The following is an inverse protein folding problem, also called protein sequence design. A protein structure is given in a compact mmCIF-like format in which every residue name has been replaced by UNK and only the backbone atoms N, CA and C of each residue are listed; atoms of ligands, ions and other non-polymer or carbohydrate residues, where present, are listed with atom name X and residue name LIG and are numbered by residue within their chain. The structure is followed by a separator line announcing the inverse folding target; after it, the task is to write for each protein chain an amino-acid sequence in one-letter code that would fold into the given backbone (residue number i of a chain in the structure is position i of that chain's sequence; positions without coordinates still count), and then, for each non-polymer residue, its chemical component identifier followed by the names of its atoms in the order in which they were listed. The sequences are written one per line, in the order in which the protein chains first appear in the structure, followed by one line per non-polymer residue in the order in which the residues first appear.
data_IF_237740744295
#
_entry.id   IF_237740744295
#
_cell.length_a   1.000
_cell.length_b   1.000
_cell.length_c   1.000
_cell.angle_alpha   90.00
_cell.angle_beta   90.00
_cell.angle_gamma   90.00
#
_symmetry.space_group_name_H-M   'P 1'
#
loop_
_entity.id
_entity.type
_entity.pdbx_description
1 polymer ?
#
# COMPACT_ATOMS: atom_id res chain seq x y z
N UNK A 1 -5.24 24.95 7.44
CA UNK A 1 -4.82 24.66 5.97
C UNK A 1 -3.87 24.49 5.56
N UNK A 2 -2.84 26.04 5.82
CA UNK A 2 -1.41 26.18 5.64
C UNK A 2 -0.56 25.43 5.49
N UNK A 3 -0.82 24.02 6.86
CA UNK A 3 -0.14 22.84 7.18
C UNK A 3 -0.34 21.64 5.96
N UNK A 4 -1.72 21.63 5.40
CA UNK A 4 -2.21 20.93 4.34
C UNK A 4 -1.15 21.36 3.50
N UNK A 5 -1.28 22.68 2.46
CA UNK A 5 -0.73 22.73 1.50
C UNK A 5 0.50 22.87 1.81
N UNK A 6 1.30 22.89 2.55
CA UNK A 6 2.92 22.95 2.92
C UNK A 6 2.91 21.24 2.75
N UNK A 7 2.45 20.54 3.35
CA UNK A 7 2.76 18.75 3.19
C UNK A 7 2.77 18.09 1.75
N UNK A 8 1.22 18.53 1.05
CA UNK A 8 1.18 18.61 -0.26
C UNK A 8 2.38 19.11 -1.21
N UNK A 9 2.72 20.02 -0.67
CA UNK A 9 3.75 20.64 -1.74
C UNK A 9 5.48 20.30 -0.99
N UNK A 10 5.63 19.51 0.08
CA UNK A 10 6.39 18.41 0.04
C UNK A 10 6.47 17.22 -0.75
N UNK A 11 5.39 16.82 -0.49
CA UNK A 11 4.87 15.59 -1.01
C UNK A 11 5.44 15.91 -2.81
N UNK A 12 4.77 16.65 -3.26
CA UNK A 12 5.05 16.97 -5.02
C UNK A 12 6.68 17.36 -5.28
N UNK A 13 7.37 18.54 -4.09
CA UNK A 13 8.80 18.82 -4.43
C UNK A 13 9.33 17.39 -4.49
N UNK A 14 8.95 16.48 -3.31
CA UNK A 14 9.74 15.07 -3.00
C UNK A 14 9.51 14.27 -4.90
N UNK A 15 8.85 14.05 -4.95
CA UNK A 15 8.36 13.37 -6.37
C UNK A 15 9.67 14.14 -7.55
N UNK A 16 9.73 15.49 -7.63
CA UNK A 16 10.72 15.64 -8.71
C UNK A 16 11.82 16.13 -7.95
N UNK A 17 12.37 16.42 -7.11
CA UNK A 17 13.76 16.55 -6.47
C UNK A 17 14.19 14.83 -5.92
N UNK A 18 13.40 14.26 -5.14
CA UNK A 18 14.18 13.32 -4.25
C UNK A 18 13.64 11.82 -5.71
N UNK A 19 12.18 12.03 -5.81
CA UNK A 19 12.25 10.69 -6.79
C UNK A 19 12.71 11.07 -8.34
N UNK A 20 13.26 12.18 -8.64
CA UNK A 20 14.61 12.36 -9.68
C UNK A 20 15.71 11.67 -9.48
N UNK A 21 16.32 11.96 -8.34
CA UNK A 21 17.51 11.38 -7.53
C UNK A 21 17.36 9.69 -7.24
N UNK A 22 16.14 9.25 -7.33
CA UNK A 22 16.50 7.69 -7.13
C UNK A 22 16.29 6.90 -8.65
N UNK A 23 15.61 7.39 -9.43
CA UNK A 23 15.83 7.26 -10.53
C UNK A 23 16.93 7.61 -11.40
N UNK A 24 18.06 8.16 -11.28
CA UNK A 24 19.52 8.28 -11.63
C UNK A 24 19.84 7.16 -10.84
N UNK A 25 19.22 7.00 -9.54
CA UNK A 25 20.69 5.70 -8.79
C UNK A 25 20.03 4.74 -9.84
N UNK A 26 18.85 4.17 -9.83
CA UNK A 26 18.49 2.69 -10.53
C UNK A 26 18.96 3.20 -11.99
N UNK A 27 18.66 4.06 -12.54
CA UNK A 27 19.42 4.20 -14.24
C UNK A 27 18.46 3.33 -14.89
N UNK A 28 17.50 3.83 -15.39
CA UNK A 28 16.26 3.18 -16.47
C UNK A 28 17.03 3.43 -17.64
N UNK A 29 16.74 2.00 -18.58
CA UNK A 29 17.26 2.33 -19.56
C UNK A 29 16.19 1.91 -20.57
N UNK A 30 16.19 2.81 -21.12
CA UNK A 30 15.33 2.99 -22.46
C UNK A 30 14.93 2.51 -23.94
N UNK A 31 16.30 1.81 -23.85
CA UNK A 31 16.34 1.14 -26.07
C UNK A 31 15.98 -0.46 -24.98
N UNK A 32 16.01 -0.98 -23.67
CA UNK A 32 15.56 -2.28 -23.33
C UNK A 32 14.15 -1.91 -23.61
N UNK A 33 13.63 -3.30 -24.38
CA UNK A 33 12.28 -3.29 -24.40
C UNK A 33 11.66 -4.48 -23.34
N UNK A 34 10.83 -3.72 -22.80
CA UNK A 34 10.01 -4.57 -21.83
C UNK A 34 9.17 -5.38 -22.06
N UNK A 35 8.42 -6.12 -20.72
CA UNK A 35 7.74 -7.70 -20.81
C UNK A 35 6.62 -7.32 -21.36
N UNK A 36 5.85 -5.72 -21.35
CA UNK A 36 5.14 -5.50 -22.06
C UNK A 36 5.10 -5.91 -23.47
N UNK A 37 6.05 -5.78 -24.22
CA UNK A 37 5.98 -5.57 -25.51
C UNK A 37 6.58 -6.82 -25.72
N UNK A 38 7.66 -7.57 -25.42
CA UNK A 38 8.15 -9.11 -25.28
C UNK A 38 7.48 -10.20 -24.90
N UNK A 39 6.58 -9.82 -24.31
CA UNK A 39 6.07 -11.03 -23.51
C UNK A 39 4.58 -10.87 -24.21
N UNK A 40 4.22 -10.07 -24.89
CA UNK A 40 2.53 -9.85 -25.02
C UNK A 40 1.37 -11.35 -25.00
N UNK A 41 0.78 -10.76 -24.25
CA UNK A 41 -0.33 -12.09 -24.79
C UNK A 41 -1.45 -11.99 -24.94
N UNK A 42 -2.16 -10.53 -24.66
CA UNK A 42 -3.61 -9.78 -24.84
C UNK A 42 -4.22 -10.28 -23.53
N UNK A 43 -3.70 -11.24 -22.32
CA UNK A 43 -4.45 -11.43 -21.29
C UNK A 43 -3.84 -10.56 -20.16
N UNK A 44 -2.40 -10.89 -19.56
CA UNK A 44 -1.42 -10.21 -18.11
C UNK A 44 -0.64 -9.40 -18.97
N UNK A 45 0.35 -9.72 -19.93
CA UNK A 45 0.76 -8.89 -20.51
C UNK A 45 0.35 -7.89 -21.61
N UNK A 46 -0.16 -6.91 -21.58
CA UNK A 46 -0.92 -5.71 -22.44
C UNK A 46 -0.13 -4.31 -22.41
N UNK A 47 0.63 -4.06 -23.49
CA UNK A 47 1.19 -2.79 -23.20
C UNK A 47 -0.17 -1.65 -23.35
N UNK A 48 0.47 -0.54 -22.74
CA UNK A 48 -0.87 0.49 -22.45
C UNK A 48 0.38 1.61 -22.26
N UNK A 49 -0.74 3.04 -22.26
CA UNK A 49 -0.12 4.10 -22.47
C UNK A 49 0.50 4.29 -20.69
N UNK A 50 1.36 5.42 -20.78
CA UNK A 50 2.00 5.72 -19.39
C UNK A 50 0.53 6.08 -18.67
N UNK A 51 -0.08 7.36 -19.07
CA UNK A 51 -1.26 7.68 -18.48
C UNK A 51 -2.30 6.30 -17.64
N UNK A 52 -2.39 6.02 -18.57
CA UNK A 52 -3.20 4.50 -18.23
C UNK A 52 -2.67 3.54 -17.09
N UNK A 53 -1.35 2.93 -17.68
CA UNK A 53 -0.50 2.56 -16.21
C UNK A 53 -0.81 2.95 -15.18
N UNK A 54 -0.20 4.50 -15.47
CA UNK A 54 0.24 5.72 -14.01
C UNK A 54 -1.72 4.97 -13.35
N UNK A 55 -2.57 5.29 -14.13
CA UNK A 55 -3.91 5.49 -13.24
C UNK A 55 -4.72 3.92 -12.62
N UNK A 56 -3.75 3.02 -13.42
CA UNK A 56 -4.22 1.75 -12.92
C UNK A 56 -3.43 1.66 -11.61
N UNK A 57 -1.81 2.13 -11.81
CA UNK A 57 -1.06 1.85 -10.68
C UNK A 57 -1.97 2.43 -9.51
N UNK A 58 -2.50 3.96 -9.38
CA UNK A 58 -2.74 4.70 -8.44
C UNK A 58 -3.80 3.68 -7.93
N UNK A 59 -5.26 3.52 -8.45
CA UNK A 59 -6.29 2.78 -8.34
C UNK A 59 -6.08 1.66 -7.32
N UNK A 60 -5.47 0.50 -8.04
CA UNK A 60 -4.43 -0.76 -7.55
C UNK A 60 -4.16 -0.36 -5.93
N UNK A 61 -3.14 0.67 -5.97
CA UNK A 61 -2.35 0.50 -3.90
C UNK A 61 -3.43 1.49 -3.40
N UNK A 62 -4.17 2.74 -4.06
CA UNK A 62 -5.11 3.51 -3.39
C UNK A 62 -6.68 2.92 -2.84
N UNK A 63 -6.39 1.39 -2.41
CA UNK A 63 -7.81 0.56 -1.66
C UNK A 63 -8.10 1.99 -0.62
N UNK A 64 -8.89 1.15 0.73
CA UNK A 64 -9.15 1.48 1.77
C UNK A 64 -8.02 2.38 3.13
N UNK A 65 -6.70 2.16 2.55
CA UNK A 65 -5.37 1.82 3.49
C UNK A 65 -5.12 3.15 3.39
N UNK A 66 -5.30 4.01 2.02
CA UNK A 66 -4.79 5.67 2.34
C UNK A 66 -6.12 6.90 2.99
N UNK A 67 -7.05 5.84 3.57
CA UNK A 67 -7.97 6.37 4.02
C UNK A 67 -8.35 6.46 4.98
N UNK A 68 -8.55 4.66 5.32
CA UNK A 68 -9.09 4.53 7.04
C UNK A 68 -7.22 4.56 8.08
N UNK A 69 -6.25 4.31 7.38
CA UNK A 69 -4.80 3.93 8.03
C UNK A 69 -4.80 6.02 8.62
N UNK A 70 -4.86 6.72 7.74
CA UNK A 70 -4.55 8.27 8.31
C UNK A 70 -5.66 9.04 8.77
N UNK A 71 -6.95 8.63 8.73
CA UNK A 71 -8.29 8.53 9.92
C UNK A 71 -7.91 8.25 11.17
N UNK A 72 -7.66 6.89 11.23
CA UNK A 72 -6.37 6.31 12.49
C UNK A 72 -5.72 6.74 13.16
N UNK A 73 -4.62 7.15 12.07
CA UNK A 73 -3.55 8.41 12.31
C UNK A 73 -3.78 9.32 13.39
N UNK A 74 -4.97 10.08 12.70
CA UNK A 74 -5.16 11.65 13.19
C UNK A 74 -5.72 11.84 14.80
N UNK A 75 -5.48 10.21 15.29
CA UNK A 75 -5.96 10.45 16.97
C UNK A 75 -4.63 10.83 17.46
N UNK A 76 -3.41 10.30 16.85
CA UNK A 76 -2.48 10.94 17.12
C UNK A 76 -1.52 12.16 17.11
N UNK A 77 -2.51 12.70 16.34
CA UNK A 77 -2.55 14.41 16.20
C UNK A 77 -1.66 14.96 14.69
N UNK A 78 -1.13 16.06 14.53
CA UNK A 78 -0.51 16.31 13.81
C UNK A 78 0.61 15.60 13.24
N UNK A 79 1.40 14.79 14.38
CA UNK A 79 2.65 13.71 14.12
C UNK A 79 2.55 12.80 12.88
N UNK A 80 1.04 12.74 12.40
CA UNK A 80 0.44 11.60 11.54
C UNK A 80 0.83 12.06 10.51
N UNK A 81 0.87 13.90 9.78
CA UNK A 81 0.85 13.99 8.39
C UNK A 81 2.45 13.99 8.53
N UNK A 82 3.18 13.98 9.29
CA UNK A 82 4.93 14.24 8.98
C UNK A 82 5.25 12.97 8.64
N UNK A 83 4.82 11.90 9.17
CA UNK A 83 4.89 10.28 8.87
C UNK A 83 4.05 10.02 7.30
N UNK A 84 3.18 10.40 7.03
CA UNK A 84 2.56 10.52 5.88
C UNK A 84 3.86 11.27 4.74
N UNK A 85 4.00 12.30 4.88
CA UNK A 85 4.99 13.07 3.69
C UNK A 85 6.64 12.62 4.09
N UNK A 86 6.90 12.15 5.05
CA UNK A 86 8.48 11.76 5.10
C UNK A 86 8.20 10.28 4.55
N UNK A 87 7.70 9.52 5.43
CA UNK A 87 7.16 8.13 4.89
C UNK A 87 7.20 7.92 3.65
N UNK A 88 6.35 8.80 2.78
CA UNK A 88 5.79 8.47 1.36
C UNK A 88 7.18 8.61 0.97
N UNK A 89 7.74 9.92 0.94
CA UNK A 89 8.74 10.16 0.10
C UNK A 89 9.98 9.33 0.35
N UNK A 90 10.86 9.09 0.93
CA UNK A 90 11.72 8.63 1.45
C UNK A 90 11.84 6.78 1.86
N UNK A 91 10.60 6.29 2.14
CA UNK A 91 10.64 4.86 2.07
C UNK A 91 9.02 4.83 1.48
N UNK A 92 8.19 4.89 1.23
CA UNK A 92 6.72 4.02 0.45
C UNK A 92 7.18 4.58 -1.72
N UNK A 93 7.82 5.86 -1.58
CA UNK A 93 8.14 5.83 -3.11
C UNK A 93 9.01 5.01 -3.52
N UNK A 94 9.93 5.06 -2.67
CA UNK A 94 11.25 4.39 -3.21
C UNK A 94 11.22 2.65 -3.27
N UNK A 95 10.32 2.23 -2.18
CA UNK A 95 9.58 0.88 -2.26
C UNK A 95 9.02 0.43 -3.50
N UNK A 96 7.81 1.12 -4.03
CA UNK A 96 7.15 1.45 -4.94
C UNK A 96 7.53 1.42 -6.23
N UNK A 97 8.43 2.13 -6.62
CA UNK A 97 9.26 2.68 -7.79
C UNK A 97 10.64 1.27 -7.54
N UNK A 98 11.33 0.52 -6.96
CA UNK A 98 12.66 -0.36 -6.99
C UNK A 98 11.44 -1.96 -7.26
N UNK A 99 10.48 -1.72 -6.50
CA UNK A 99 9.23 -3.10 -6.42
C UNK A 99 8.65 -2.91 -8.23
N UNK A 100 8.06 -2.26 -8.70
CA UNK A 100 8.00 -1.90 -9.89
C UNK A 100 8.97 -2.12 -11.23
N UNK A 101 10.10 -1.49 -10.98
CA UNK A 101 11.55 -1.55 -11.52
C UNK A 101 12.20 -3.17 -11.58
N UNK A 102 12.08 -3.60 -10.52
CA UNK A 102 12.74 -5.03 -10.57
C UNK A 102 11.79 -5.80 -11.36
N UNK A 103 10.63 -5.97 -11.04
CA UNK A 103 9.60 -6.57 -11.62
C UNK A 103 10.14 -6.36 -12.96
N UNK A 104 10.08 -5.02 -13.64
CA UNK A 104 9.97 -5.12 -14.91
C UNK A 104 11.22 -5.70 -15.96
N UNK A 105 12.83 -5.47 -15.13
CA UNK A 105 13.80 -5.88 -15.29
C UNK A 105 14.06 -7.79 -15.23
N UNK A 106 12.88 -7.80 -14.05
CA UNK A 106 12.52 -9.56 -14.01
C UNK A 106 11.57 -10.29 -14.97
N UNK A 107 11.27 -9.50 -15.70
CA UNK A 107 10.45 -9.54 -16.68
C UNK A 107 8.88 -10.11 -16.47
N UNK A 108 8.54 -8.92 -15.64
CA UNK A 108 6.99 -8.70 -14.87
C UNK A 108 6.94 -9.73 -13.94
N UNK A 109 8.40 -10.72 -12.99
CA UNK A 109 7.93 -11.47 -12.32
C UNK A 109 6.95 -10.89 -10.94
N UNK A 110 6.62 -11.86 -10.01
CA UNK A 110 6.16 -11.98 -8.68
C UNK A 110 7.53 -11.56 -7.48
N UNK A 111 6.35 -10.63 -6.80
CA UNK A 111 7.60 -10.48 -5.84
C UNK A 111 8.40 -11.62 -5.07
N UNK A 112 7.56 -12.22 -4.82
CA UNK A 112 8.78 -13.71 -4.28
C UNK A 112 9.77 -14.08 -5.28
N UNK A 113 9.26 -13.95 -6.31
CA UNK A 113 10.70 -14.15 -7.56
C UNK A 113 11.96 -13.18 -7.48
N UNK A 114 11.40 -12.00 -7.75
CA UNK A 114 12.25 -10.90 -7.55
C UNK A 114 13.36 -10.73 -6.62
N UNK A 115 12.20 -11.23 -4.87
CA UNK A 115 12.84 -11.14 -3.77
C UNK A 115 13.92 -12.38 -3.65
N UNK A 116 13.57 -13.52 -4.10
CA UNK A 116 14.71 -14.67 -4.51
C UNK A 116 15.68 -14.50 -5.45
N UNK A 117 15.72 -13.55 -6.18
CA UNK A 117 16.78 -13.60 -7.28
C UNK A 117 17.57 -12.54 -6.56
N UNK A 118 17.16 -11.28 -5.39
CA UNK A 118 18.29 -10.88 -4.74
C UNK A 118 18.53 -11.12 -2.96
N UNK A 119 17.49 -11.82 -2.76
CA UNK A 119 18.19 -11.95 -1.03
C UNK A 119 18.33 -14.30 -0.97
N UNK A 120 17.85 -14.86 -2.03
CA UNK A 120 17.99 -16.23 -2.19
C UNK A 120 16.84 -16.69 -1.78
N UNK A 121 17.11 -18.34 -2.00
CA UNK A 121 16.08 -19.14 -2.13
C UNK A 121 14.93 -19.60 -1.07
N UNK A 122 15.78 -19.12 0.16
CA UNK A 122 15.09 -19.20 1.26
C UNK A 122 14.26 -17.77 1.45
N UNK A 123 14.66 -16.77 1.02
CA UNK A 123 13.68 -15.71 1.23
C UNK A 123 12.27 -15.64 0.04
N UNK A 124 12.75 -16.47 -0.95
CA UNK A 124 11.11 -16.29 -2.23
C UNK A 124 10.67 -17.57 -1.67
N UNK A 125 11.02 -18.44 -0.36
CA UNK A 125 9.92 -19.59 -0.42
C UNK A 125 9.20 -18.87 0.76
N UNK A 126 9.99 -18.24 1.60
CA UNK A 126 8.89 -17.37 3.09
C UNK A 126 8.01 -16.64 2.06
N UNK A 127 8.60 -15.86 1.39
CA UNK A 127 8.07 -14.83 0.41
C UNK A 127 6.42 -15.32 -0.40
N UNK A 128 6.60 -15.92 -1.03
CA UNK A 128 5.60 -17.03 -1.27
C UNK A 128 4.58 -17.21 -0.62
N UNK A 129 4.49 -17.45 0.60
CA UNK A 129 3.92 -18.09 1.41
C UNK A 129 3.14 -16.73 2.24
N UNK A 130 4.06 -15.84 2.69
CA UNK A 130 3.72 -14.67 3.39
C UNK A 130 2.93 -13.47 2.59
N UNK A 131 3.13 -13.78 1.21
CA UNK A 131 2.59 -12.60 0.32
C UNK A 131 1.46 -13.26 0.25
N UNK A 132 1.30 -14.42 -0.12
CA UNK A 132 -0.26 -14.88 -0.33
C UNK A 132 -1.21 -14.71 0.84
N UNK A 133 -0.47 -15.02 2.10
CA UNK A 133 -1.23 -14.66 3.38
C UNK A 133 -1.39 -13.52 3.53
N UNK A 134 -0.46 -12.71 3.27
CA UNK A 134 -1.20 -10.76 2.72
C UNK A 134 -2.23 -10.92 2.15
N UNK A 135 -2.17 -11.07 0.74
CA UNK A 135 -2.92 -10.95 -0.15
C UNK A 135 -4.01 -11.75 0.35
N UNK A 136 -4.60 -12.37 0.64
CA UNK A 136 -6.04 -12.99 1.35
C UNK A 136 -6.39 -11.76 2.40
N UNK A 137 -5.59 -11.64 3.50
CA UNK A 137 -5.82 -10.49 4.63
C UNK A 137 -6.21 -9.25 4.06
N UNK A 138 -5.25 -8.73 2.51
CA UNK A 138 -5.96 -7.74 1.97
C UNK A 138 -7.33 -7.80 1.55
N UNK A 139 -7.55 -8.81 0.57
CA UNK A 139 -8.72 -9.37 0.25
C UNK A 139 -9.68 -9.18 0.58
N UNK A 140 -9.52 -9.85 2.15
CA UNK A 140 -10.79 -9.88 3.15
C UNK A 140 -11.10 -7.87 3.99
N UNK A 141 -10.15 -7.74 3.96
CA UNK A 141 -10.20 -6.34 4.47
C UNK A 141 -11.04 -5.34 3.47
N UNK A 142 -10.26 -5.49 2.02
CA UNK A 142 -10.93 -5.05 0.81
C UNK A 142 -12.68 -5.28 0.28
N UNK A 143 -13.44 -6.45 1.12
CA UNK A 143 -14.48 -6.36 1.37
C UNK A 143 -15.26 -6.41 2.10
N UNK A 144 -14.70 -6.18 3.14
CA UNK A 144 -15.46 -5.93 4.14
C UNK A 144 -15.73 -4.41 4.52
N UNK A 145 -14.69 -4.05 4.18
CA UNK A 145 -14.72 -1.77 4.75
C UNK A 145 -15.57 -1.57 3.44
N UNK A 146 -15.86 -1.84 1.94
CA UNK A 146 -17.25 -1.38 0.97
C UNK A 146 -18.04 -2.44 1.48
N UNK A 147 -18.52 -3.56 1.99
CA UNK A 147 -19.40 -3.68 2.62
C UNK A 147 -20.22 -3.26 3.76
N UNK A 148 -20.01 -2.95 4.27
CA UNK A 148 -20.12 -2.37 5.69
C UNK A 148 -20.40 -0.20 5.25
N UNK A 149 -19.88 -0.08 4.26
CA UNK A 149 -19.66 1.38 3.80
C UNK A 149 -21.45 1.38 3.35
N UNK A 150 -21.61 0.02 2.05
CA UNK A 150 -23.14 0.18 1.34
C UNK A 150 -24.46 -0.36 2.98
N UNK A 151 -23.73 -1.27 3.44
CA UNK A 151 -24.57 -1.73 4.14
C UNK A 151 -24.96 0.14 4.92
N UNK A 152 -24.08 0.63 5.77
CA UNK A 152 -25.11 1.77 6.61
C UNK A 152 -25.49 2.52 5.32
N UNK A 153 -25.68 2.29 4.51
CA UNK A 153 -25.86 3.96 3.05
C UNK A 153 -27.20 3.27 2.66
N UNK A 154 -27.51 1.54 2.53
CA UNK A 154 -28.76 0.85 2.18
C UNK A 154 -29.46 0.35 3.22
N UNK A 155 -29.34 0.56 4.48
CA UNK A 155 -29.48 0.06 5.67
C UNK A 155 -29.90 -1.83 5.39
N UNK A 156 -28.96 -2.26 4.63
CA UNK A 156 -29.31 -3.81 4.16
C UNK A 156 -28.41 -4.61 4.35
N UNK A 157 -28.44 -5.71 5.36
CA UNK A 157 -27.81 -6.53 5.78
C UNK A 157 -26.12 -6.77 5.28
N UNK A 158 -24.95 -6.78 6.07
CA UNK A 158 -23.50 -6.94 5.60
C UNK A 158 -23.33 -7.79 5.08
N UNK A 159 -24.17 -8.85 5.29
CA UNK A 159 -23.67 -10.11 4.22
C UNK A 159 -24.27 -10.24 2.75
N UNK A 160 -25.17 -9.86 3.03
CA UNK A 160 -25.99 -9.47 1.20
C UNK A 160 -24.66 -8.93 0.31
N UNK A 161 -24.10 -7.72 1.11
CA UNK A 161 -23.23 -6.89 0.02
C UNK A 161 -21.68 -7.55 0.33
N UNK A 162 -21.18 -8.70 1.60
CA UNK A 162 -19.69 -9.25 1.25
C UNK A 162 -20.22 -10.64 0.23
N UNK A 163 -21.26 -11.17 0.32
CA UNK A 163 -21.72 -11.80 -1.00
C UNK A 163 -22.04 -11.33 -2.07
N UNK A 164 -22.14 -10.32 -2.19
CA UNK A 164 -22.16 -9.32 -3.64
C UNK A 164 -20.98 -9.62 -4.35
N UNK A 165 -19.88 -9.09 -3.63
CA UNK A 165 -18.35 -8.13 -3.43
C UNK A 165 -17.35 -9.69 -3.96
N UNK A 166 -17.90 -11.03 -3.49
CA UNK A 166 -17.19 -12.10 -3.47
C UNK A 166 -17.54 -12.27 -5.18
N UNK A 167 -19.42 -12.48 -5.71
CA UNK A 167 -19.56 -13.04 -6.52
C UNK A 167 -19.07 -11.52 -8.17
N UNK A 168 -18.67 -10.91 -7.44
CA UNK A 168 -17.68 -9.65 -8.38
C UNK A 168 -17.04 -10.51 -8.88
N UNK A 169 -16.00 -10.62 -7.54
CA UNK A 169 -14.52 -11.38 -7.27
C UNK A 169 -14.56 -12.62 -8.90
N UNK A 170 -15.70 -13.49 -8.66
CA UNK A 170 -15.27 -14.40 -9.25
C UNK A 170 -15.42 -14.26 -10.56
N UNK A 171 -16.59 -13.42 -11.09
CA UNK A 171 -16.74 -12.94 -12.10
C UNK A 171 -15.35 -11.88 -13.16
N UNK A 172 -14.98 -11.34 -12.23
CA UNK A 172 -13.93 -10.41 -12.41
C UNK A 172 -12.44 -11.36 -12.79
N UNK A 173 -12.60 -12.90 -12.50
CA UNK A 173 -11.90 -14.04 -12.50
C UNK A 173 -11.71 -14.15 -13.68
N UNK A 174 -12.91 -14.20 -14.11
CA UNK A 174 -13.23 -15.27 -15.71
C UNK A 174 -12.96 -14.28 -16.84
N UNK A 175 -13.10 -12.73 -16.64
CA UNK A 175 -13.01 -11.35 -17.40
C UNK A 175 -11.38 -11.36 -17.83
N UNK A 176 -11.09 -10.97 -18.97
CA UNK A 176 -9.81 -10.28 -19.04
C UNK A 176 -9.55 -8.97 -18.59
N UNK A 177 -8.55 -8.39 -18.34
CA UNK A 177 -7.82 -7.35 -16.75
C UNK A 177 -7.97 -6.20 -17.80
N UNK A 178 -7.69 -5.82 -19.27
CA UNK A 178 -8.09 -5.09 -19.74
C UNK A 178 -9.11 -4.61 -20.54
N UNK A 179 -10.32 -5.48 -20.25
CA UNK A 179 -11.81 -4.74 -20.58
C UNK A 179 -12.69 -4.35 -19.71
N UNK A 180 -12.29 -4.87 -18.28
CA UNK A 180 -12.84 -4.36 -16.53
C UNK A 180 -11.97 -2.90 -16.39
N UNK A 181 -10.68 -2.75 -16.53
CA UNK A 181 -9.88 -1.61 -16.89
C UNK A 181 -9.76 -0.38 -17.52
N UNK A 182 -9.87 -1.04 -18.87
CA UNK A 182 -10.20 0.05 -19.95
C UNK A 182 -11.46 0.82 -20.19
N UNK A 183 -12.31 0.53 -19.79
CA UNK A 183 -13.75 1.04 -19.54
C UNK A 183 -14.47 1.84 -18.20
N UNK A 184 -14.00 1.11 -16.94
CA UNK A 184 -14.25 1.44 -15.91
C UNK A 184 -13.61 2.38 -14.83
N UNK A 185 -12.19 2.07 -14.89
CA UNK A 185 -11.08 3.33 -14.26
C UNK A 185 -10.97 5.03 -14.30
N UNK A 186 -11.46 5.12 -15.58
CA UNK A 186 -11.75 6.67 -15.98
C UNK A 186 -12.10 7.00 -15.32
N UNK A 187 -14.14 6.32 -15.04
CA UNK A 187 -14.80 6.84 -14.35
C UNK A 187 -14.50 7.05 -12.84
N UNK A 188 -13.77 5.66 -12.07
CA UNK A 188 -13.47 5.51 -10.69
C UNK A 188 -12.60 6.42 -10.35
N UNK A 189 -11.43 6.94 -11.38
CA UNK A 189 -10.26 8.19 -11.39
C UNK A 189 -11.25 9.49 -11.25
N UNK A 190 -11.72 9.42 -12.04
CA UNK A 190 -13.04 10.42 -11.80
C UNK A 190 -13.29 11.26 -10.84
N UNK A 191 -14.44 9.87 -10.02
CA UNK A 191 -14.81 9.42 -8.73
C UNK A 191 -13.85 10.01 -7.24
N UNK A 192 -12.92 9.40 -7.56
CA UNK A 192 -11.33 9.58 -6.79
C UNK A 192 -10.80 11.10 -6.97
N UNK A 193 -10.64 11.56 -8.23
CA UNK A 193 -10.76 13.46 -7.68
C UNK A 193 -11.48 14.08 -7.22
N UNK A 194 -13.04 13.95 -7.86
CA UNK A 194 -14.13 14.12 -6.97
C UNK A 194 -13.86 13.70 -5.48
N UNK A 195 -13.93 12.79 -4.95
CA UNK A 195 -14.08 12.62 -3.39
C UNK A 195 -12.75 13.68 -3.01
N UNK A 196 -11.81 13.48 -3.33
CA UNK A 196 -10.64 14.39 -2.98
C UNK A 196 -10.48 15.73 -3.24
N UNK A 197 -10.78 16.54 -4.08
CA UNK A 197 -11.05 17.56 -4.24
C UNK A 197 -12.33 18.00 -3.67
N UNK A 198 -13.19 17.12 -3.70
CA UNK A 198 -14.59 18.11 -2.83
C UNK A 198 -14.54 18.05 -1.65
N UNK A 199 -14.13 17.10 -0.84
CA UNK A 199 -14.18 17.29 0.52
C UNK A 199 -13.24 18.36 0.99
N UNK A 200 -11.71 17.98 0.68
CA UNK A 200 -11.24 19.53 1.06
C UNK A 200 -11.76 21.17 0.38
N UNK A 201 -11.97 21.03 -0.68
CA UNK A 201 -12.97 22.54 -0.44
C UNK A 201 -14.20 22.57 0.28
N UNK A 202 -14.80 21.38 0.42
CA UNK A 202 -15.80 21.41 1.41
C UNK A 202 -15.49 22.13 3.30
N UNK A 203 -14.45 21.31 3.31
CA UNK A 203 -13.54 21.95 4.50
C UNK A 203 -13.01 23.05 4.61
N UNK A 204 -12.65 23.43 3.57
CA UNK A 204 -12.34 25.10 3.53
C UNK A 204 -13.50 26.18 3.56
N UNK A 205 -14.49 25.82 3.04
CA UNK A 205 -15.82 26.38 2.94
C UNK A 205 -16.45 26.10 4.16
N UNK A 206 -16.73 25.29 4.93
CA UNK A 206 -16.90 25.08 5.98
C UNK A 206 -16.11 25.74 7.25
N UNK A 207 -15.03 26.64 6.66
CA UNK A 207 -14.68 26.97 7.71
C UNK A 207 -13.69 26.60 9.26
N UNK A 208 -13.89 25.16 8.72
CA UNK A 208 -13.24 24.51 10.10
C UNK A 208 -11.68 24.29 9.94
N UNK A 209 -10.98 24.47 11.16
CA UNK A 209 -9.22 24.57 10.97
C UNK A 209 -9.16 23.02 11.79
N UNK A 210 -7.82 22.89 11.58
CA UNK A 210 -7.45 21.87 13.06
C UNK A 210 -8.15 22.84 14.10
N UNK A 211 -8.14 21.14 14.96
CA UNK A 211 -8.91 21.72 16.05
C UNK A 211 -7.41 22.14 16.99
N UNK A 212 -7.70 23.06 18.02
CA UNK A 212 -7.34 24.01 18.85
C UNK A 212 -5.28 23.73 19.00
N UNK A 213 -5.02 22.38 18.36
CA UNK A 213 -4.01 22.11 18.96
C UNK A 213 -2.19 22.75 18.51
N UNK A 214 -2.64 23.35 17.08
CA UNK A 214 -2.14 24.06 16.37
C UNK A 214 -1.53 23.16 15.93
N UNK A 215 0.22 23.50 15.44
CA UNK A 215 0.81 22.06 15.34
C UNK A 215 1.97 20.93 16.25
N UNK A 216 1.07 20.66 17.76
CA UNK A 216 1.07 20.13 18.79
C UNK A 216 1.73 18.73 18.08
N UNK A 217 2.91 18.43 18.25
CA UNK A 217 3.58 17.01 17.42
C UNK A 217 3.79 16.41 18.97
N UNK A 218 2.73 16.49 19.74
CA UNK A 218 3.29 15.44 20.74
C UNK A 218 1.90 14.29 20.69
N UNK A 219 2.05 13.17 21.35
CA UNK A 219 0.67 12.31 21.07
C UNK A 219 -0.14 12.68 21.80
N UNK A 220 -1.50 13.22 20.90
CA UNK A 220 -2.61 13.05 21.09
C UNK A 220 -3.50 12.37 21.37
N UNK A 221 -3.17 10.81 21.31
CA UNK A 221 -4.14 9.59 20.97
C UNK A 221 -5.01 9.84 22.60
N UNK A 222 -6.29 9.24 22.53
CA UNK A 222 -7.42 9.68 23.55
C UNK A 222 -6.78 8.24 24.55
N UNK A 223 -6.73 7.52 24.00
CA UNK A 223 -6.41 6.30 24.95
C UNK A 223 -4.72 6.15 24.85
N UNK A 224 -4.35 7.29 25.16
CA UNK A 224 -2.59 6.63 25.15
C UNK A 224 -1.27 5.80 24.04
N UNK A 225 -1.76 5.79 23.52
CA UNK A 225 -1.27 4.78 23.05
C UNK A 225 -0.44 5.52 22.17
N UNK A 226 1.09 4.80 22.59
CA UNK A 226 2.17 5.25 21.82
C UNK A 226 3.05 5.51 20.56
N UNK A 227 3.08 6.59 20.48
CA UNK A 227 3.65 6.71 18.89
C UNK A 227 3.79 5.62 17.96
N UNK A 228 5.30 5.56 18.95
CA UNK A 228 6.46 4.19 18.51
C UNK A 228 5.87 2.81 19.25
N UNK A 229 5.97 2.18 18.33
CA UNK A 229 5.95 1.68 16.84
C UNK A 229 4.03 1.57 15.89
N UNK A 230 3.46 2.06 16.99
CA UNK A 230 2.08 1.73 16.51
C UNK A 230 1.41 2.85 15.07
N UNK A 231 1.83 4.11 15.82
CA UNK A 231 1.78 5.24 14.27
C UNK A 231 1.94 4.47 12.69
N UNK A 232 2.87 3.86 12.77
CA UNK A 232 4.12 3.69 11.75
C UNK A 232 3.52 2.26 11.25
N UNK A 233 2.88 1.76 11.91
CA UNK A 233 1.96 0.54 11.62
C UNK A 233 0.08 0.50 11.11
N UNK A 234 -0.14 1.89 11.86
CA UNK A 234 -1.47 2.23 12.19
C UNK A 234 -1.68 2.79 9.97
N UNK A 235 -0.74 3.88 10.11
CA UNK A 235 -0.58 4.69 8.49
C UNK A 235 0.73 3.68 7.76
N UNK A 236 0.31 2.64 7.35
CA UNK A 236 0.84 2.16 6.69
C UNK A 236 0.64 2.80 5.02
N UNK A 237 -0.44 2.16 4.45
CA UNK A 237 -1.05 3.09 2.99
C UNK A 237 -1.03 4.42 3.37
N UNK A 238 -0.36 4.90 1.86
CA UNK A 238 0.02 6.38 2.23
C UNK A 238 1.39 6.76 2.81
N UNK A 239 1.99 5.71 3.25
CA UNK A 239 2.97 6.34 3.91
C UNK A 239 4.19 5.05 3.25
N UNK A 240 4.21 3.93 3.71
CA UNK A 240 5.06 2.40 3.46
C UNK A 240 3.41 1.59 2.88
N UNK A 241 4.24 0.64 2.16
CA UNK A 241 2.77 -0.48 2.05
C UNK A 241 3.62 -1.76 1.31
N UNK A 242 3.57 -2.84 1.73
CA UNK A 242 4.12 -4.01 1.22
C UNK A 242 2.81 -4.34 -0.08
N UNK A 243 1.79 -4.32 0.48
CA UNK A 243 0.99 -4.43 -0.76
C UNK A 243 1.12 -4.24 -2.13
N UNK A 244 1.76 -2.79 -2.25
CA UNK A 244 2.34 -2.15 -3.28
C UNK A 244 3.17 -2.89 -4.45
N UNK A 245 3.70 -3.49 -3.55
CA UNK A 245 4.51 -4.46 -4.27
C UNK A 245 3.86 -5.55 -4.71
N UNK A 246 3.06 -5.87 -4.32
CA UNK A 246 2.07 -7.19 -5.27
C UNK A 246 1.41 -7.02 -6.02
N UNK A 247 1.18 -5.51 -6.35
CA UNK A 247 0.06 -4.83 -7.19
C UNK A 247 1.45 -4.36 -8.56
N UNK A 248 2.88 -4.27 -8.19
CA UNK A 248 3.44 -3.34 -9.54
C UNK A 248 4.08 -4.15 -10.16
N UNK A 249 4.39 -5.73 -9.97
CA UNK A 249 4.33 -6.64 -11.45
C UNK A 249 3.23 -6.90 -12.38
N UNK A 250 1.93 -6.20 -11.68
CA UNK A 250 0.87 -6.45 -12.90
C UNK A 250 1.07 -4.86 -14.05
N UNK A 251 1.55 -4.08 -13.49
CA UNK A 251 2.13 -3.13 -14.25
C UNK A 251 3.03 -2.86 -14.83
N UNK A 252 4.36 -3.16 -14.24
CA UNK A 252 5.33 -3.79 -15.14
C UNK A 252 4.90 -4.64 -16.43
N UNK A 253 4.01 -5.80 -16.50
CA UNK A 253 3.93 -6.35 -17.38
C UNK A 253 3.02 -5.69 -18.71
N UNK A 254 2.04 -3.97 -18.33
CA UNK A 254 1.76 -3.15 -18.77
C UNK A 254 2.62 -1.61 -19.81
N UNK A 255 3.65 -1.55 -18.50
CA UNK A 255 4.79 -0.66 -18.86
C UNK A 255 5.53 -0.64 -20.22
N UNK A 256 5.71 0.47 -21.32
CA UNK A 256 5.75 0.19 -22.67
C UNK A 256 7.61 0.35 -22.57
N UNK A 257 8.26 1.45 -21.21
CA UNK A 257 9.40 2.14 -20.95
C UNK A 257 9.48 1.85 -20.02
N UNK A 258 10.66 1.89 -19.43
CA UNK A 258 11.59 2.21 -18.12
C UNK A 258 11.95 3.59 -17.97
N UNK A 259 11.91 4.36 -18.34
CA UNK A 259 11.49 6.11 -18.36
C UNK A 259 10.44 6.34 -17.57
N UNK A 260 9.28 5.66 -18.10
CA UNK A 260 8.37 5.94 -17.43
C UNK A 260 7.82 5.42 -16.01
N UNK A 261 8.88 4.60 -15.45
CA UNK A 261 8.85 4.44 -14.16
C UNK A 261 8.74 5.21 -12.84
N UNK A 262 9.59 6.38 -13.00
CA UNK A 262 9.47 7.37 -11.99
C UNK A 262 7.65 7.81 -11.65
N UNK A 263 7.33 8.03 -13.14
CA UNK A 263 5.48 8.57 -13.23
C UNK A 263 4.87 7.10 -12.69
N UNK A 264 4.99 6.44 -13.26
CA UNK A 264 4.13 5.24 -12.52
C UNK A 264 4.51 5.18 -11.32
N UNK A 265 5.27 4.62 -10.87
CA UNK A 265 5.58 3.60 -9.24
C UNK A 265 5.59 5.22 -8.43
N UNK A 266 7.08 5.67 -8.42
CA UNK A 266 7.36 6.68 -7.50
C UNK A 266 5.99 7.55 -7.55
N UNK A 267 5.35 8.17 -8.72
CA UNK A 267 4.29 9.34 -8.51
C UNK A 267 2.97 8.50 -8.19
N UNK A 268 2.66 7.25 -8.58
CA UNK A 268 0.89 6.66 -7.89
C UNK A 268 1.59 6.66 -6.26
N UNK A 269 2.46 6.31 -5.79
CA UNK A 269 2.38 6.15 -4.41
C UNK A 269 2.64 8.16 -3.94
N UNK A 270 2.98 8.94 -4.53
CA UNK A 270 2.73 10.01 -4.20
C UNK A 270 1.55 10.76 -4.40
N UNK A 271 1.13 10.82 -5.42
CA UNK A 271 -0.45 10.81 -5.29
C UNK A 271 -1.43 9.95 -4.37
N UNK A 272 -0.97 8.68 -3.99
CA UNK A 272 -1.55 8.03 -2.59
C UNK A 272 -1.26 8.69 -1.60
N UNK A 273 -0.32 9.21 -1.12
CA UNK A 273 0.77 10.30 -0.15
C UNK A 273 -0.92 11.32 0.38
N UNK A 274 -0.99 11.81 -0.78
CA UNK A 274 -1.77 13.14 -0.95
C UNK A 274 -3.16 12.72 -0.55
N UNK A 275 -3.97 11.37 -0.91
CA UNK A 275 -4.97 11.04 -0.71
C UNK A 275 -5.00 10.70 0.78
N UNK A 276 -4.22 10.36 1.11
CA UNK A 276 -3.51 10.40 2.90
C UNK A 276 -3.45 11.17 3.67
N UNK A 277 -3.18 12.15 3.02
CA UNK A 277 -3.03 13.57 3.78
C UNK A 277 -4.20 14.21 4.04
N UNK A 278 -5.21 13.96 2.58
CA UNK A 278 -6.43 14.51 2.88
C UNK A 278 -7.47 13.86 4.18
N UNK A 279 -7.49 12.99 4.29
CA UNK A 279 -7.80 12.06 4.75
C UNK A 279 -7.69 12.42 6.54
N UNK A 280 -5.64 12.75 6.58
CA UNK A 280 -5.76 12.38 7.93
C UNK A 280 -5.94 14.27 8.58
N UNK A 281 -6.06 15.18 7.11
CA UNK A 281 -6.51 16.47 7.48
C UNK A 281 -8.07 16.47 7.86
N UNK A 282 -9.07 15.63 7.02
CA UNK A 282 -10.33 15.71 7.70
C UNK A 282 -10.43 15.10 9.21
N UNK A 283 -9.82 14.29 9.69
CA UNK A 283 -9.23 13.35 11.22
C UNK A 283 -9.35 14.32 12.09
N UNK A 284 -8.51 15.72 11.52
CA UNK A 284 -7.78 16.72 12.31
C UNK A 284 -8.36 18.31 12.31
N UNK A 285 -9.23 17.67 11.30
CA UNK A 285 -10.48 19.17 11.16
C UNK A 285 -11.70 18.92 10.91
N UNK A 286 -12.31 18.18 11.37
CA UNK A 286 -13.92 18.09 10.80
C UNK A 286 -13.99 18.11 12.27
N UNK A 287 -14.00 17.09 13.39
CA UNK A 287 -13.60 17.20 14.98
C UNK A 287 -13.12 18.43 15.52
N UNK A 288 -14.37 18.57 16.62
CA UNK A 288 -13.14 19.30 17.55
C UNK A 288 -12.26 18.60 18.26
N UNK A 289 -11.87 17.63 18.59
CA UNK A 289 -11.38 16.70 19.74
C UNK A 289 -10.79 15.81 18.79
N UNK A 290 -9.41 15.07 19.01
CA UNK A 290 -9.25 13.40 19.26
C UNK A 290 -9.90 12.67 19.84
N UNK A 291 -10.91 13.12 21.11
CA UNK A 291 -11.87 12.60 21.72
C UNK A 291 -13.13 12.44 20.51
N UNK A 292 -13.49 13.33 20.29
CA UNK A 292 -14.45 13.39 19.36
C UNK A 292 -14.54 12.55 18.58
N UNK A 293 -13.66 12.45 17.32
CA UNK A 293 -13.20 11.73 16.55
C UNK A 293 -12.95 10.17 16.68
N UNK A 294 -12.74 10.43 17.99
CA UNK A 294 -12.14 8.83 18.79
C UNK A 294 -14.12 7.96 19.30
N UNK A 295 -15.05 9.04 19.59
CA UNK A 295 -16.07 8.62 19.61
C UNK A 295 -16.89 8.47 18.44
N UNK A 296 -16.59 8.41 17.38
CA UNK A 296 -17.14 8.35 15.90
C UNK A 296 -16.72 6.56 15.56
N UNK A 297 -15.68 6.93 15.70
CA UNK A 297 -14.65 5.93 15.34
C UNK A 297 -15.24 4.45 16.10
N UNK A 298 -15.59 4.64 17.46
CA UNK A 298 -16.37 3.57 18.22
C UNK A 298 -17.55 2.86 17.97
N UNK A 299 -18.26 4.08 17.33
CA UNK A 299 -19.81 3.88 17.02
C UNK A 299 -19.74 3.29 15.79
N UNK A 300 -18.79 2.88 14.65
CA UNK A 300 -18.54 2.45 13.63
C UNK A 300 -17.27 2.18 12.67
N UNK A 301 -16.64 2.51 13.48
CA UNK A 301 -15.22 2.55 12.90
C UNK A 301 -14.55 3.35 12.12
N UNK A 302 -13.78 3.59 10.96
CA UNK A 302 -13.21 4.62 10.37
C UNK A 302 -14.42 5.19 8.64
N UNK A 303 -15.28 4.13 8.95
CA UNK A 303 -16.59 4.10 7.42
C UNK A 303 -17.24 5.07 8.45
N UNK A 304 -17.83 4.89 9.39
CA UNK A 304 -18.63 5.95 10.32
C UNK A 304 -18.36 7.32 9.76
N UNK A 305 -16.52 7.94 10.33
CA UNK A 305 -15.87 8.97 9.85
C UNK A 305 -16.43 9.41 8.14
N UNK A 306 -15.85 8.03 7.62
CA UNK A 306 -16.02 8.53 5.83
C UNK A 306 -17.81 9.07 6.03
N UNK A 307 -18.63 8.38 6.02
CA UNK A 307 -19.89 8.56 6.04
C UNK A 307 -20.13 10.05 6.90
N UNK A 308 -19.75 10.29 7.90
CA UNK A 308 -20.36 11.79 8.42
C UNK A 308 -19.73 12.78 7.65
N UNK A 309 -18.18 12.61 7.68
CA UNK A 309 -17.47 13.93 7.28
C UNK A 309 -18.01 13.84 5.66
N UNK A 310 -18.29 13.10 4.65
CA UNK A 310 -18.42 13.09 3.21
C UNK A 310 -20.25 13.78 2.91
N UNK A 311 -20.61 13.16 3.98
CA UNK A 311 -22.67 13.72 3.84
C UNK A 311 -22.25 15.23 4.58
N UNK A 312 -21.79 15.83 5.54
CA UNK A 312 -22.05 16.94 6.21
C UNK A 312 -20.90 17.91 5.38
N UNK A 313 -19.87 17.71 4.73
CA UNK A 313 -19.05 18.56 3.94
C UNK A 313 -19.92 18.84 2.61
N UNK A 314 -20.60 17.49 1.69
CA UNK A 314 -21.03 17.62 0.47
C UNK A 314 -22.33 17.67 0.20
N UNK A 315 -23.29 17.64 1.18
CA UNK A 315 -24.40 16.88 1.08
C UNK A 315 -25.15 16.13 0.93
N UNK A 316 -26.03 15.47 1.10
CA UNK A 316 -26.53 14.49 0.38
C UNK A 316 -26.30 13.74 -0.43
N UNK A 317 -26.24 14.04 -1.61
CA UNK A 317 -25.64 13.71 -2.86
C UNK A 317 -24.31 13.83 -3.32
N UNK A 318 -23.72 14.73 -3.07
CA UNK A 318 -22.25 14.75 -3.11
C UNK A 318 -21.77 13.68 -2.03
N UNK A 319 -22.21 14.08 -0.70
CA UNK A 319 -21.37 12.65 -0.05
C UNK A 319 -21.88 11.14 -0.46
N UNK A 320 -23.04 10.65 -1.14
CA UNK A 320 -22.97 9.54 -1.90
C UNK A 320 -22.20 9.42 -3.05
N UNK A 321 -22.04 10.32 -3.55
CA UNK A 321 -20.94 10.43 -5.03
C UNK A 321 -19.29 10.31 -4.30
N UNK A 322 -19.16 11.05 -2.91
CA UNK A 322 -17.89 10.77 -2.19
C UNK A 322 -17.74 9.20 -1.83
N UNK A 323 -18.79 8.60 -0.92
CA UNK A 323 -18.75 7.33 -0.36
C UNK A 323 -18.53 6.24 -1.81
N UNK A 324 -19.21 6.38 -2.63
CA UNK A 324 -19.09 5.12 -3.67
C UNK A 324 -17.56 5.58 -4.24
N UNK A 325 -16.85 6.60 -4.53
CA UNK A 325 -15.34 6.51 -4.99
C UNK A 325 -14.99 6.01 -4.15
N UNK A 326 -15.34 5.76 -2.36
CA UNK A 326 -14.02 5.29 -1.33
C UNK A 326 -14.54 3.47 -1.51
N UNK A 327 -15.99 3.22 -2.04
CA UNK A 327 -16.28 1.90 -1.83
C UNK A 327 -15.54 1.18 -3.19
N UNK A 328 -15.55 1.78 -4.57
CA UNK A 328 -15.44 1.15 -5.33
C UNK A 328 -13.43 1.22 -5.70
N UNK A 329 -12.64 1.55 -4.96
CA UNK A 329 -11.32 1.94 -4.89
C UNK A 329 -11.28 0.69 -4.20
N UNK A 330 -11.45 -0.04 -2.81
CA UNK A 330 -11.26 -1.75 -2.53
C UNK A 330 -11.74 -2.21 -3.19
N UNK A 331 -12.94 -2.35 -3.79
CA UNK A 331 -13.18 -3.67 -4.63
C UNK A 331 -12.20 -3.57 -5.87
N UNK A 332 -11.81 -2.64 -6.60
CA UNK A 332 -10.59 -2.61 -7.60
C UNK A 332 -9.56 -3.33 -6.99
N UNK A 333 -9.65 -3.08 -6.17
CA UNK A 333 -7.48 -3.50 -5.60
C UNK A 333 -7.81 -4.55 -4.80
N UNK A 334 -9.29 -5.10 -3.84
CA UNK A 334 -9.55 -6.38 -3.63
C UNK A 334 -9.46 -7.36 -4.44
N UNK A 335 -9.71 -7.32 -6.39
CA UNK A 335 -9.73 -8.04 -7.42
C UNK A 335 -8.05 -8.30 -7.48
N UNK A 336 -7.41 -7.17 -7.77
CA UNK A 336 -5.80 -7.22 -8.14
C UNK A 336 -5.50 -7.88 -6.84
N UNK A 337 -5.72 -8.02 -5.55
CA UNK A 337 -5.19 -8.69 -4.74
C UNK A 337 -4.87 -10.54 -5.18
N UNK A 338 -6.60 -10.61 -4.79
CA UNK A 338 -6.93 -11.93 -4.94
C UNK A 338 -6.25 -12.66 -6.70
N UNK A 339 -6.06 -11.73 -7.34
CA UNK A 339 -5.20 -12.04 -8.36
C UNK A 339 -4.22 -12.18 -8.75
N UNK A 340 -3.23 -11.29 -7.67
CA UNK A 340 -1.91 -11.25 -7.79
C UNK A 340 -1.66 -13.04 -6.41
N UNK A 341 -2.48 -13.34 -5.52
CA UNK A 341 -2.44 -14.04 -4.75
C UNK A 341 -2.15 -15.48 -5.66
N UNK A 342 -3.94 -15.37 -6.86
CA UNK A 342 -3.66 -16.76 -7.35
C UNK A 342 -2.42 -16.38 -8.62
N UNK A 343 -1.80 -15.56 -8.80
CA UNK A 343 -0.93 -15.80 -9.56
C UNK A 343 0.26 -16.28 -9.33
N UNK A 344 0.89 -16.01 -7.90
CA UNK A 344 1.87 -16.78 -6.75
C UNK A 344 1.77 -17.94 -6.55
N UNK A 345 0.41 -18.56 -6.65
CA UNK A 345 -0.01 -19.65 -6.22
C UNK A 345 0.45 -20.18 -7.16
N UNK A 346 0.13 -19.86 -8.68
CA UNK A 346 -0.63 -21.04 -9.74
C UNK A 346 1.42 -20.82 -10.35
N UNK A 347 2.22 -20.09 -9.91
CA UNK A 347 3.76 -19.79 -9.94
C UNK A 347 4.57 -20.95 -9.42
N UNK A 348 4.37 -21.09 -8.10
CA UNK A 348 4.77 -21.87 -6.85
C UNK A 348 4.29 -23.24 -7.46
N UNK A 349 2.83 -23.65 -7.97
CA UNK A 349 2.61 -24.90 -8.82
C UNK A 349 2.93 -25.00 -10.04
N UNK A 350 3.64 -24.28 -10.93
CA UNK A 350 4.08 -24.58 -11.80
C UNK A 350 2.73 -24.21 -13.47
N UNK A 351 1.65 -23.67 -12.89
CA UNK A 351 0.14 -24.04 -13.38
C UNK A 351 0.28 -22.85 -14.28
N UNK A 352 -0.34 -23.40 -15.54
CA UNK A 352 -0.35 -21.69 -16.84
C UNK A 352 -1.63 -21.78 -15.97
N UNK A 353 -2.17 -20.53 -16.22
CA UNK A 353 -3.44 -19.48 -16.35
C UNK A 353 -3.98 -19.19 -17.03
N UNK A 354 -3.75 -19.82 -18.52
CA UNK A 354 -3.95 -19.66 -19.95
C UNK A 354 -5.44 -19.98 -19.62
N UNK A 355 -6.30 -21.36 -19.17
CA UNK A 355 -7.09 -21.91 -19.26
C UNK A 355 -8.00 -21.57 -18.02
N UNK A 356 -9.34 -21.47 -18.36
CA UNK A 356 -10.40 -20.99 -17.12
C UNK A 356 -10.80 -21.88 -15.99
N UNK A 357 -10.53 -22.82 -16.11
CA UNK A 357 -10.69 -24.09 -15.73
C UNK A 357 -9.96 -23.75 -13.83
N UNK A 358 -8.31 -23.90 -14.85
CA UNK A 358 -7.08 -23.88 -13.66
C UNK A 358 -7.32 -22.06 -13.26
N UNK A 359 -7.71 -21.45 -13.84
CA UNK A 359 -7.56 -20.29 -12.96
C UNK A 359 -8.89 -20.39 -11.73
N UNK A 360 -10.18 -21.12 -11.83
CA UNK A 360 -11.13 -20.89 -11.10
C UNK A 360 -10.30 -21.92 -9.86
N UNK A 361 -9.59 -23.76 -10.35
CA UNK A 361 -9.57 -24.22 -9.42
C UNK A 361 -8.83 -23.65 -8.12
N UNK A 362 -7.58 -22.19 -8.66
CA UNK A 362 -7.21 -22.05 -7.70
C UNK A 362 -7.93 -20.97 -6.44
N UNK A 363 -8.80 -19.98 -7.64
CA UNK A 363 -9.41 -19.17 -7.22
C UNK A 363 -10.56 -18.93 -6.01
N UNK A 364 -11.38 -20.31 -6.43
CA UNK A 364 -12.83 -20.51 -5.55
C UNK A 364 -12.35 -21.18 -4.29
N UNK A 365 -10.90 -21.98 -4.00
CA UNK A 365 -10.13 -22.62 -2.28
C UNK A 365 -10.17 -21.28 -2.04
N UNK A 366 -9.47 -20.14 -2.48
CA UNK A 366 -8.95 -18.46 -2.06
C UNK A 366 -10.50 -18.03 -1.48
N UNK A 367 -11.58 -17.77 -2.08
CA UNK A 367 -12.74 -16.97 -2.43
C UNK A 367 -13.49 -17.77 -1.18
N UNK A 368 -13.63 -18.65 -0.78
CA UNK A 368 -13.91 -19.91 0.79
C UNK A 368 -13.31 -19.25 1.58
N UNK A 369 -11.95 -19.68 1.43
CA UNK A 369 -10.98 -19.10 2.70
C UNK A 369 -11.09 -18.12 3.21
N UNK A 370 -11.29 -16.87 2.05
CA UNK A 370 -11.64 -15.16 2.42
C UNK A 370 -12.93 -14.87 2.81
N UNK A 371 -13.75 -15.58 2.01
CA UNK A 371 -15.28 -15.65 3.18
C UNK A 371 -15.01 -16.04 4.96
N UNK A 372 -14.54 -17.14 4.95
CA UNK A 372 -14.22 -17.91 6.32
C UNK A 372 -13.81 -16.82 7.10
N UNK A 373 -12.45 -16.44 6.50
CA UNK A 373 -11.55 -15.17 7.13
C UNK A 373 -12.73 -13.95 7.51
N UNK A 374 -13.88 -13.67 6.73
CA UNK A 374 -14.58 -12.15 6.94
C UNK A 374 -15.19 -12.33 8.01
N UNK A 375 -15.80 -13.97 8.44
CA UNK A 375 -16.44 -13.87 10.07
C UNK A 375 -15.93 -13.52 10.80
N UNK A 376 -14.42 -13.15 10.37
CA UNK A 376 -13.58 -12.34 12.05
C UNK A 376 -13.68 -11.20 12.69
N UNK A 377 -13.55 -10.69 13.51
CA UNK A 377 -13.81 -9.56 13.65
C UNK A 377 -12.84 -8.32 13.14
N UNK A 378 -13.50 -7.17 12.50
CA UNK A 378 -12.86 -6.46 11.62
C UNK A 378 -11.14 -6.07 11.97
N UNK A 379 -11.42 -5.35 13.34
CA UNK A 379 -9.79 -5.08 14.20
C UNK A 379 -9.20 -6.41 13.96
N UNK A 380 -9.29 -7.38 14.31
CA UNK A 380 -8.23 -8.39 14.53
C UNK A 380 -7.59 -8.87 12.59
N UNK A 381 -8.72 -8.86 12.48
CA UNK A 381 -7.72 -8.75 10.71
C UNK A 381 -7.20 -7.29 9.79
N UNK A 382 -7.55 -6.28 10.56
CA UNK A 382 -7.29 -4.96 10.33
C UNK A 382 -5.35 -4.91 11.01
N UNK A 383 -5.35 -5.63 12.03
CA UNK A 383 -3.90 -5.62 12.91
C UNK A 383 -3.11 -6.98 12.36
N UNK A 384 -3.79 -7.73 11.82
CA UNK A 384 -2.81 -8.79 11.12
C UNK A 384 -2.06 -8.47 9.29
N UNK A 385 -3.58 -7.49 9.14
CA UNK A 385 -3.58 -6.78 7.69
C UNK A 385 -1.85 -5.93 7.63
N UNK A 386 -2.26 -4.98 8.57
CA UNK A 386 -0.88 -4.03 9.22
C UNK A 386 0.23 -4.60 9.09
N UNK A 387 0.55 -5.56 10.35
CA UNK A 387 1.55 -6.25 10.20
C UNK A 387 2.48 -6.81 9.00
N UNK A 388 1.50 -7.88 8.55
CA UNK A 388 1.99 -8.32 7.22
C UNK A 388 2.14 -7.25 5.86
N UNK A 389 1.91 -6.37 5.94
CA UNK A 389 2.09 -5.68 4.95
C UNK A 389 3.63 -4.74 5.08
N UNK A 390 3.42 -4.33 6.67
CA UNK A 390 4.63 -3.45 7.03
C UNK A 390 5.48 -4.75 6.79
N UNK A 391 5.46 -5.79 7.34
CA UNK A 391 6.53 -6.98 6.90
C UNK A 391 7.10 -7.05 5.29
N UNK A 392 6.02 -7.10 4.78
CA UNK A 392 6.26 -7.28 2.96
C UNK A 392 7.24 -6.25 2.65
N UNK A 393 6.64 -4.85 2.93
CA UNK A 393 7.65 -3.63 2.95
C UNK A 393 9.42 -3.64 3.18
N UNK A 394 9.33 -4.51 4.36
CA UNK A 394 10.24 -4.41 5.13
C UNK A 394 11.44 -5.52 4.20
N UNK A 395 11.01 -6.67 3.77
CA UNK A 395 11.63 -8.02 2.65
C UNK A 395 11.94 -7.28 1.41
N UNK A 396 11.09 -6.13 0.79
CA UNK A 396 10.87 -5.78 -0.41
C UNK A 396 12.38 -4.70 -0.62
N UNK A 397 12.11 -3.45 0.59
CA UNK A 397 13.23 -2.54 0.88
C UNK A 397 14.94 -3.64 0.80
N UNK A 398 15.05 -4.51 1.19
CA UNK A 398 16.22 -5.14 1.01
C UNK A 398 16.77 -6.14 -0.06
N UNK A 399 15.43 -6.22 -0.60
CA UNK A 399 15.90 -6.96 -2.08
C UNK A 399 16.56 -5.77 -2.83
N UNK A 400 15.60 -4.72 -2.84
CA UNK A 400 15.96 -3.35 -3.53
C UNK A 400 17.46 -3.12 -3.01
N UNK A 401 17.81 -3.03 -2.04
CA UNK A 401 19.29 -2.88 -1.29
C UNK A 401 20.23 -3.93 -1.91
N UNK A 402 19.86 -4.92 -2.03
CA UNK A 402 20.68 -6.09 -2.13
C UNK A 402 21.09 -5.85 -3.84
N UNK A 403 19.91 -5.54 -4.44
CA UNK A 403 20.52 -5.14 -6.07
C UNK A 403 21.14 -4.16 -6.49
N UNK A 404 20.98 -2.69 -5.43
CA UNK A 404 21.53 -1.72 -5.57
C UNK A 404 23.23 -1.86 -4.99
N UNK A 405 23.41 -2.83 -4.11
CA UNK A 405 24.86 -3.19 -3.94
C UNK A 405 25.55 -4.10 -5.03
N UNK A 406 24.55 -4.88 -5.57
CA UNK A 406 25.19 -5.85 -6.43
C UNK A 406 25.40 -5.46 -8.09
N UNK A 407 24.62 -4.11 -8.20
CA UNK A 407 25.07 -2.77 -9.10
C UNK A 407 26.02 -1.97 -8.74
N UNK A 408 26.84 -2.09 -7.30
CA UNK A 408 27.52 -1.48 -7.22
C UNK A 408 27.13 0.42 -6.93
N UNK A 409 25.75 0.96 -6.44
CA UNK A 409 25.39 1.77 -6.76
C UNK A 409 24.61 1.99 -4.91
N UNK A 410 24.23 3.33 -4.79
CA UNK A 410 24.07 3.78 -3.46
C UNK A 410 23.05 3.25 -3.11
N UNK A 411 23.30 1.93 -2.13
CA UNK A 411 22.01 1.35 -1.52
C UNK A 411 21.65 1.75 -0.44
N UNK A 412 21.99 2.99 0.29
CA UNK A 412 21.48 3.42 1.65
C UNK A 412 19.84 4.07 1.74
N UNK A 413 20.30 4.29 0.37
CA UNK A 413 18.41 4.88 0.08
C UNK A 413 17.43 3.71 0.19
N UNK A 414 17.47 2.54 0.37
CA UNK A 414 16.66 1.15 0.24
C UNK A 414 16.88 0.80 1.86
N UNK A 415 17.84 1.06 2.02
CA UNK A 415 18.77 0.11 2.94
C UNK A 415 18.13 1.24 4.52
N UNK A 416 18.42 2.48 4.73
CA UNK A 416 17.96 3.21 5.63
C UNK A 416 16.36 2.83 6.02
N UNK A 417 15.35 3.38 5.02
CA UNK A 417 14.27 2.73 5.31
C UNK A 417 13.47 1.32 5.53
N UNK A 418 14.26 0.36 5.08
CA UNK A 418 14.29 -1.16 5.90
C UNK A 418 15.16 -0.87 6.90
N UNK A 419 15.87 -0.50 7.64
CA UNK A 419 16.15 -0.50 9.01
C UNK A 419 15.29 -0.10 10.05
N UNK A 420 15.07 1.33 9.42
CA UNK A 420 13.92 1.77 9.70
C UNK A 420 12.53 0.97 10.50
N UNK A 421 11.92 0.32 9.47
CA UNK A 421 10.46 -0.70 9.32
C UNK A 421 10.88 -1.82 10.22
N UNK A 422 12.25 -2.38 9.68
CA UNK A 422 12.58 -3.39 10.28
C UNK A 422 12.32 -3.12 12.18
N UNK A 423 12.99 -2.64 12.21
CA UNK A 423 12.53 -1.87 14.39
C UNK A 423 11.53 -1.62 14.15
N UNK A 424 10.24 -0.85 13.07
CA UNK A 424 8.84 -0.85 13.59
C UNK A 424 8.34 -2.27 13.77
N UNK A 425 8.77 -2.92 12.67
CA UNK A 425 7.60 -4.78 12.73
C UNK A 425 8.22 -5.24 13.67
N UNK A 426 9.38 -5.64 13.89
CA UNK A 426 9.69 -6.53 15.21
C UNK A 426 9.50 -6.26 16.52
N UNK A 427 9.81 -4.36 16.47
CA UNK A 427 8.85 -4.14 17.79
C UNK A 427 7.48 -4.32 18.40
N UNK A 428 6.47 -4.61 17.11
CA UNK A 428 5.16 -4.61 17.26
C UNK A 428 4.89 -5.72 17.36
N UNK A 429 5.73 -6.76 16.25
CA UNK A 429 5.44 -8.58 16.72
C UNK A 429 5.47 -8.66 18.07
N UNK A 430 6.60 -8.05 19.02
CA UNK A 430 6.74 -7.99 20.38
C UNK A 430 5.88 -7.78 20.88
N UNK A 431 5.56 -6.25 20.92
CA UNK A 431 4.26 -5.45 21.52
C UNK A 431 3.09 -5.96 21.54
N UNK A 432 2.90 -6.34 20.73
CA UNK A 432 0.73 -6.43 19.85
C UNK A 432 0.56 -7.52 20.76
N UNK A 433 -0.91 -7.27 21.05
CA UNK A 433 -1.76 -8.70 21.34
C UNK A 433 -1.89 -9.83 20.81
N UNK A 434 -1.46 -9.47 18.95
CA UNK A 434 -1.23 -10.36 17.88
C UNK A 434 -0.29 -11.18 17.85
N UNK A 435 0.89 -10.31 18.93
CA UNK A 435 2.00 -11.01 19.16
C UNK A 435 2.82 -11.67 20.01
N UNK A 436 3.36 -11.05 20.98
CA UNK A 436 4.09 -11.53 22.08
C UNK A 436 3.81 -11.07 23.09
N UNK A 437 3.24 -9.82 23.03
CA UNK A 437 2.22 -9.42 24.29
C UNK A 437 3.25 -8.83 25.25
N UNK A 438 4.43 -8.28 24.46
CA UNK A 438 5.56 -8.09 25.89
C UNK A 438 6.04 -6.34 26.21
N UNK A 439 6.14 -6.23 27.25
CA UNK A 439 5.92 -4.75 27.88
C UNK A 439 6.93 -3.62 26.48
N UNK A 440 6.92 -2.46 26.70
CA UNK A 440 7.26 -1.97 25.55
C UNK A 440 8.86 -1.39 25.00
N UNK A 441 8.92 -1.62 26.75
CA UNK A 441 10.55 -1.35 26.99
C UNK A 441 11.36 -2.54 26.11
N UNK A 442 10.78 -3.83 26.91
CA UNK A 442 11.62 -4.76 26.40
C UNK A 442 11.42 -4.60 24.60
N UNK A 443 10.23 -4.58 24.10
CA UNK A 443 9.61 -4.92 23.01
C UNK A 443 10.60 -4.40 22.10
N UNK A 444 11.13 -2.86 22.45
CA UNK A 444 12.02 -1.96 21.45
C UNK A 444 13.48 -2.30 21.60
N UNK A 445 13.99 -3.13 22.50
CA UNK A 445 14.94 -3.67 22.84
C UNK A 445 15.14 -4.80 21.82
N UNK A 446 14.09 -5.40 21.50
CA UNK A 446 14.23 -6.82 20.02
C UNK A 446 14.00 -6.66 19.22
N UNK A 447 12.97 -4.93 19.01
CA UNK A 447 13.21 -4.29 17.55
C UNK A 447 14.52 -4.08 17.13
N UNK A 448 15.05 -3.32 17.74
CA UNK A 448 16.36 -2.48 17.51
C UNK A 448 17.52 -3.50 17.36
N UNK A 449 17.68 -4.78 18.15
CA UNK A 449 18.60 -5.89 18.25
C UNK A 449 18.23 -6.70 16.73
N UNK A 450 17.00 -7.24 16.04
CA UNK A 450 16.97 -7.53 15.39
C UNK A 450 17.31 -7.14 13.99
N UNK A 451 16.77 -5.29 14.37
CA UNK A 451 17.51 -5.04 13.33
C UNK A 451 19.35 -4.74 12.84
N UNK A 452 19.49 -4.64 13.98
CA UNK A 452 21.23 -4.65 14.68
C UNK A 452 21.67 -6.07 13.57
N UNK A 453 20.92 -6.88 14.02
CA UNK A 453 21.43 -8.27 13.53
C UNK A 453 21.24 -8.24 11.73
N UNK A 454 19.81 -8.55 11.76
CA UNK A 454 19.66 -8.36 10.25
C UNK A 454 20.99 -7.20 9.82
N UNK A 455 21.02 -5.62 9.65
CA UNK A 455 21.80 -4.91 9.35
C UNK A 455 23.10 -5.60 9.15
N UNK A 456 23.64 -5.75 9.95
CA UNK A 456 25.17 -6.83 9.83
C UNK A 456 25.10 -7.38 9.33
N UNK A 457 24.20 -8.42 9.16
CA UNK A 457 24.56 -10.08 8.39
C UNK A 457 24.19 -9.83 6.74
N UNK A 458 23.11 -8.80 6.33
CA UNK A 458 23.05 -8.17 4.67
C UNK A 458 24.61 -7.54 4.77
N UNK A 459 24.87 -6.74 5.30
CA UNK A 459 26.37 -5.89 5.08
C UNK A 459 27.03 -6.81 5.12
N UNK A 460 27.10 -7.69 5.83
CA UNK A 460 28.47 -8.80 5.65
C UNK A 460 28.49 -10.38 4.13
N UNK A 461 26.88 -10.40 4.63
CA UNK A 461 26.58 -11.37 3.41
C UNK A 461 26.82 -10.17 1.96
N UNK A 462 26.73 -9.31 1.88
CA UNK A 462 27.18 -8.36 0.26
C UNK A 462 28.31 -7.35 0.32
N UNK A 463 28.91 -7.50 1.06
CA UNK A 463 30.16 -6.65 1.24
C UNK A 463 31.05 -7.82 0.25
N UNK A 464 31.09 -6.86 -0.84
CA UNK A 464 32.28 -6.76 -2.10
C UNK A 464 33.19 -7.38 -1.70
N UNK A 465 34.11 -8.14 -2.09
CA UNK A 465 35.83 -8.35 -1.98
C UNK A 465 36.05 -7.27 -2.30
N UNK A 466 37.03 -6.20 -1.41
CA UNK A 466 38.13 -5.42 -2.38
C UNK A 466 38.53 -5.84 -3.36
N UNK A 467 38.25 -5.59 -4.76
CA UNK A 467 38.84 -6.32 -6.12
C UNK A 467 40.22 -5.94 -5.44
N UNK A 468 41.19 -6.58 -5.36
CA UNK A 468 42.78 -6.34 -5.50
C UNK A 468 42.42 -6.16 -6.78
N UNK A 469 42.89 -4.88 -6.96
CA UNK A 469 43.66 -4.71 -8.08
C UNK A 469 44.93 -5.65 -8.48
N UNK A 470 45.06 -6.44 -9.81
CA UNK A 470 46.22 -6.83 -10.29
C UNK A 470 47.07 -5.61 -11.01
N UNK A 471 47.09 -5.31 -10.10
CA UNK A 471 48.66 -3.90 -10.39
C UNK A 471 49.89 -5.19 -10.56
N UNK A 472 50.04 -5.29 -11.46
CA UNK A 472 51.79 -5.40 -11.88
C UNK A 472 52.51 -6.92 -12.08
N UNK A 473 53.03 -7.11 -12.91
CA UNK A 473 53.66 -8.04 -13.34
C UNK A 473 54.11 -7.93 -14.91
#
# INVERSE_FOLDING_TARGET
MIWFFLCVGLLVAGYFIYGKFIERIFGPKPELKTPAITMADGVDYVPMSDKKVYLVQLLNIAGVGPIFGPILGALYGPVAMLWIVFGCIFAGAVHDYFSGMLSVRARGASVPTVVGEHLGNAAKHFMNLFAVVLLMLVGVVFVLSPAGLLANLTSTDLVYWIMAIFAYYILATIVPIDKIIGRFYPIFGALLVFMSVGLIIGLIVSGKGFYNTGMDFSNLHPTELPLWPLLFITIACGAVSGFHATQSPLMARCMQNEKSGRFIFYGAMIGEGIIALIWCTLGLSFYDSTEALNATMANGGPAAVVHEVSTSLLGTVGGILAILGVVILPITSGDTAFRSARLIVADFLKLTQKPMAKRLLIAIPMFILGFIISKAEFGVIWRYFGWANQTTAVIMLWAAAAFLIKEGKLHWVCTIPAMFMTAVVFTYLANAPIGFGLEMGLSTIIGLAATTVITVAFLVKFRQPLVSNPSEG
#
